data_IF_167303567190
#
_entry.id   IF_167303567190
#
_cell.length_a   1.000
_cell.length_b   1.000
_cell.length_c   1.000
_cell.angle_alpha   90.00
_cell.angle_beta   90.00
_cell.angle_gamma   90.00
#
_symmetry.space_group_name_H-M   'P 1'
#
loop_
_entity.id
_entity.type
_entity.pdbx_description
1 polymer ?
#
# COMPACT_ATOMS: atom_id res chain seq x y z
N UNK A 1 -1.20 34.04 0.13
CA UNK A 1 -1.40 33.12 -0.02
C UNK A 1 -0.24 31.90 -0.70
N UNK A 2 -0.03 30.79 0.24
CA UNK A 2 1.24 30.20 -0.34
C UNK A 2 1.23 28.97 -0.58
N UNK A 3 -0.21 28.70 -1.09
CA UNK A 3 -0.77 27.37 -1.37
C UNK A 3 -2.03 27.38 -2.47
N UNK A 4 -2.15 25.89 -2.90
CA UNK A 4 -3.15 26.27 -4.15
C UNK A 4 -4.13 25.23 -3.16
N UNK A 5 -5.59 25.25 -3.59
CA UNK A 5 -6.74 24.19 -3.40
C UNK A 5 -6.37 23.39 -4.09
N UNK A 6 -7.05 22.20 -3.43
CA UNK A 6 -6.91 21.09 -3.87
C UNK A 6 -7.83 20.39 -5.32
N UNK A 7 -8.50 21.78 -6.07
CA UNK A 7 -9.45 21.60 -7.28
C UNK A 7 -7.83 22.25 -8.21
N UNK A 8 -7.14 23.36 -7.69
CA UNK A 8 -5.85 23.99 -8.51
C UNK A 8 -5.03 22.92 -8.75
N UNK A 9 -4.45 21.88 -6.93
CA UNK A 9 -3.53 21.48 -7.48
C UNK A 9 -3.82 20.48 -8.23
N UNK A 10 -5.42 19.53 -8.55
CA UNK A 10 -5.51 18.73 -9.44
C UNK A 10 -5.59 18.91 -10.70
N UNK A 11 -5.67 20.67 -11.44
CA UNK A 11 -4.98 21.60 -12.46
C UNK A 11 -4.15 21.10 -13.07
N UNK A 12 -3.14 21.57 -11.98
CA UNK A 12 -1.85 21.43 -12.14
C UNK A 12 -0.97 20.41 -12.29
N UNK A 13 -1.49 19.57 -11.69
CA UNK A 13 -0.48 18.01 -11.19
C UNK A 13 -0.92 17.05 -12.26
N UNK A 14 -1.85 17.27 -12.72
CA UNK A 14 -3.05 15.83 -13.54
C UNK A 14 -3.71 14.76 -12.39
N UNK A 15 -3.57 15.06 -11.40
CA UNK A 15 -3.72 14.13 -10.15
C UNK A 15 -5.33 14.55 -9.79
N UNK A 16 -6.35 13.29 -9.91
CA UNK A 16 -7.74 14.01 -9.70
C UNK A 16 -7.83 14.60 -8.02
N UNK A 17 -8.92 14.99 -7.51
CA UNK A 17 -9.35 15.55 -5.84
C UNK A 17 -8.93 14.31 -5.76
N UNK A 18 -10.21 12.99 -6.06
CA UNK A 18 -10.41 12.01 -5.52
C UNK A 18 -9.14 11.13 -5.43
N UNK A 19 -8.74 11.45 -6.16
CA UNK A 19 -6.70 10.14 -5.95
C UNK A 19 -6.10 11.14 -4.89
N UNK A 20 -5.80 12.81 -5.04
CA UNK A 20 -5.11 13.18 -3.86
C UNK A 20 -5.91 13.43 -2.68
N UNK A 21 -7.60 12.52 -2.20
CA UNK A 21 -7.74 12.61 -1.34
C UNK A 21 -7.00 10.91 -0.81
N UNK A 22 -7.14 10.09 -1.49
CA UNK A 22 -6.92 8.87 -1.32
C UNK A 22 -5.09 9.30 -1.05
N UNK A 23 -4.63 9.14 -1.46
CA UNK A 23 -2.84 9.81 -1.46
C UNK A 23 -2.44 10.16 0.51
N UNK A 24 -3.66 11.06 0.82
CA UNK A 24 -3.37 11.48 1.82
C UNK A 24 -4.21 10.45 2.89
N UNK A 25 -5.00 9.72 2.66
CA UNK A 25 -5.47 9.04 3.51
C UNK A 25 -4.79 7.90 3.93
N UNK A 26 -3.80 6.82 2.63
CA UNK A 26 -2.76 6.46 3.31
C UNK A 26 -1.74 6.57 3.33
N UNK A 27 -1.81 7.97 3.65
CA UNK A 27 -0.20 8.68 4.10
C UNK A 27 1.34 9.03 3.44
N UNK A 28 0.82 8.94 2.39
CA UNK A 28 1.69 9.39 1.15
C UNK A 28 1.79 10.95 0.93
N UNK A 29 1.11 12.16 1.21
CA UNK A 29 1.26 13.45 1.42
C UNK A 29 0.51 13.81 2.81
N UNK A 30 1.20 14.80 3.07
CA UNK A 30 0.34 15.20 4.36
C UNK A 30 0.38 17.06 3.99
N UNK A 31 -0.68 17.19 2.93
CA UNK A 31 -0.66 18.56 2.77
C UNK A 31 -1.05 19.35 3.83
N UNK A 32 -0.71 20.90 4.68
CA UNK A 32 -1.62 21.26 5.27
C UNK A 32 -2.69 22.12 5.43
N UNK A 33 -3.64 22.10 6.42
CA UNK A 33 -4.17 23.04 6.30
C UNK A 33 -4.58 24.19 7.38
N UNK A 34 -5.47 25.00 5.87
CA UNK A 34 -5.75 26.51 6.51
C UNK A 34 -6.17 26.60 7.75
N UNK A 35 -6.94 27.84 8.47
CA UNK A 35 -7.68 27.64 9.70
C UNK A 35 -8.85 27.33 9.23
N UNK A 36 -9.07 27.31 8.37
CA UNK A 36 -10.84 26.88 7.95
C UNK A 36 -10.67 25.20 8.05
N UNK A 37 -9.20 24.65 7.97
CA UNK A 37 -9.85 22.97 7.49
C UNK A 37 -9.48 22.90 6.09
N UNK A 38 -9.29 23.51 5.44
CA UNK A 38 -8.79 23.13 3.95
C UNK A 38 -7.28 22.67 3.39
N UNK A 39 -7.88 21.88 2.41
CA UNK A 39 -5.67 21.60 2.34
C UNK A 39 -5.47 22.63 1.62
N UNK A 40 -3.78 22.82 1.76
CA UNK A 40 -2.93 23.70 0.80
C UNK A 40 -1.98 22.79 0.51
N UNK A 41 -1.86 22.98 -0.79
CA UNK A 41 -0.51 22.30 -1.41
C UNK A 41 0.34 23.71 -2.06
N UNK A 42 1.43 23.28 -1.58
CA UNK A 42 2.59 24.22 -1.99
C UNK A 42 3.69 23.70 -2.87
N UNK A 43 4.70 24.06 -2.79
CA UNK A 43 6.01 24.08 -3.83
C UNK A 43 5.96 22.54 -3.81
N UNK A 44 6.21 22.28 -1.89
CA UNK A 44 6.88 20.59 -1.62
C UNK A 44 5.81 19.70 -2.01
N UNK A 45 4.60 20.08 -2.06
CA UNK A 45 3.54 18.99 -2.30
C UNK A 45 3.10 18.23 -4.12
N UNK A 46 3.55 19.69 -4.54
CA UNK A 46 3.26 19.57 -5.91
C UNK A 46 4.50 18.68 -5.94
N UNK A 47 5.80 18.66 -6.32
CA UNK A 47 7.15 18.19 -6.10
C UNK A 47 6.85 16.51 -5.62
N UNK A 48 6.45 16.30 -4.71
CA UNK A 48 6.01 14.59 -4.35
C UNK A 48 4.90 14.10 -5.07
N UNK A 49 4.07 14.89 -5.83
CA UNK A 49 3.03 14.55 -6.46
C UNK A 49 3.85 14.09 -7.94
N UNK A 50 4.65 15.07 -8.41
CA UNK A 50 5.18 14.99 -9.35
C UNK A 50 6.13 13.47 -9.55
N UNK A 51 6.99 13.39 -8.22
CA UNK A 51 7.98 12.41 -8.28
C UNK A 51 7.32 11.15 -7.87
N UNK A 52 6.11 11.48 -7.66
CA UNK A 52 5.10 9.72 -7.31
C UNK A 52 4.98 9.41 -8.55
N UNK A 53 4.31 10.87 -9.56
CA UNK A 53 3.73 9.67 -10.54
C UNK A 53 5.22 9.29 -11.84
N UNK A 54 6.33 9.71 -11.54
CA UNK A 54 7.14 9.59 -12.17
C UNK A 54 7.97 7.96 -11.64
N UNK A 55 8.06 7.97 -10.34
CA UNK A 55 8.32 6.39 -10.08
C UNK A 55 6.97 5.18 -9.76
N UNK A 56 5.90 5.50 -10.03
CA UNK A 56 4.86 4.67 -10.62
C UNK A 56 5.29 4.16 -11.87
N UNK A 57 5.59 5.57 -13.08
CA UNK A 57 5.46 5.42 -14.19
C UNK A 57 7.12 4.36 -14.74
N UNK A 58 7.97 5.00 -14.15
CA UNK A 58 9.34 4.39 -14.30
C UNK A 58 9.34 3.17 -13.94
N UNK A 59 8.54 2.23 -12.77
CA UNK A 59 9.12 0.83 -12.16
C UNK A 59 7.46 0.04 -12.53
N UNK A 60 6.42 0.58 -13.37
CA UNK A 60 5.40 -0.65 -13.77
C UNK A 60 4.70 -0.40 -12.48
N UNK A 61 4.89 0.31 -11.26
CA UNK A 61 4.16 0.16 -10.05
C UNK A 61 2.96 0.71 -9.39
N UNK A 62 1.86 0.19 -8.81
CA UNK A 62 0.56 0.76 -8.82
C UNK A 62 0.92 1.30 -7.09
N UNK A 63 -0.63 2.74 -6.91
CA UNK A 63 -0.27 3.32 -5.57
C UNK A 63 -0.56 2.43 -4.69
N UNK A 64 -1.11 1.10 -4.38
CA UNK A 64 -1.22 0.19 -3.72
C UNK A 64 0.44 0.00 -3.17
N UNK A 65 1.35 -1.03 -4.21
CA UNK A 65 2.78 -0.86 -4.07
C UNK A 65 3.41 -0.09 -2.89
N UNK A 66 3.10 1.12 -3.28
CA UNK A 66 3.70 2.30 -2.51
C UNK A 66 3.78 2.32 -0.93
N UNK A 67 1.93 2.76 -0.70
CA UNK A 67 1.51 2.86 0.09
C UNK A 67 1.97 1.44 0.95
N UNK A 68 1.97 -0.02 0.60
CA UNK A 68 2.50 -1.01 1.56
C UNK A 68 3.43 -0.94 1.33
N UNK A 69 4.94 -0.47 0.50
CA UNK A 69 6.54 0.08 0.73
C UNK A 69 6.28 0.83 2.18
N UNK A 70 5.68 1.88 2.59
CA UNK A 70 5.79 3.13 3.65
C UNK A 70 5.04 2.53 4.52
N UNK A 71 3.78 1.45 4.80
CA UNK A 71 3.49 0.70 6.20
C UNK A 71 4.48 0.24 6.90
N UNK A 72 5.72 -0.47 5.50
CA UNK A 72 6.36 -1.72 5.99
C UNK A 72 7.27 -0.77 6.54
N UNK A 73 7.72 0.52 6.20
CA UNK A 73 9.36 1.28 6.88
C UNK A 73 8.68 1.76 7.93
N UNK A 74 7.15 2.07 8.57
CA UNK A 74 6.73 2.25 9.60
C UNK A 74 6.27 0.99 10.90
N UNK A 75 6.42 -0.12 10.27
CA UNK A 75 5.12 -0.69 11.41
C UNK A 75 6.65 -1.75 11.35
N UNK A 76 7.24 -2.31 12.27
CA UNK A 76 8.47 -2.96 12.33
C UNK A 76 7.68 -4.22 12.81
N UNK A 77 6.74 -4.36 13.42
CA UNK A 77 6.19 -5.92 13.24
C UNK A 77 5.76 -6.20 11.26
N UNK A 78 5.53 -5.54 11.09
CA UNK A 78 4.80 -5.58 9.65
C UNK A 78 5.89 -6.45 8.87
N UNK A 79 7.00 -5.39 8.76
CA UNK A 79 8.24 -5.69 8.42
C UNK A 79 8.88 -7.53 8.74
N UNK A 80 8.92 -7.39 10.12
CA UNK A 80 8.97 -8.70 10.39
C UNK A 80 8.28 -9.90 10.01
N UNK A 81 7.30 -9.87 9.53
CA UNK A 81 6.46 -11.16 9.50
C UNK A 81 6.29 -11.28 8.11
N UNK A 82 6.40 -10.25 6.73
CA UNK A 82 6.65 -10.46 5.72
C UNK A 82 7.83 -10.54 5.08
N UNK A 83 9.31 -10.53 6.06
CA UNK A 83 10.49 -11.00 5.78
C UNK A 83 11.08 -12.55 6.50
N UNK A 84 10.02 -12.88 7.31
CA UNK A 84 9.95 -13.74 7.47
C UNK A 84 8.89 -15.03 6.67
N UNK A 85 7.77 -14.29 6.15
CA UNK A 85 7.17 -15.43 4.74
C UNK A 85 8.15 -15.00 4.01
N UNK A 86 9.02 -14.38 3.30
CA UNK A 86 9.64 -15.07 2.01
C UNK A 86 11.07 -15.50 2.58
N UNK A 87 11.69 -15.87 3.88
CA UNK A 87 12.58 -16.47 4.63
C UNK A 87 12.01 -17.86 4.50
N UNK A 88 10.89 -17.85 4.89
CA UNK A 88 10.21 -19.73 5.03
C UNK A 88 9.73 -20.61 4.39
N UNK A 89 10.76 -21.44 3.74
CA UNK A 89 10.21 -22.50 3.11
C UNK A 89 9.11 -23.53 3.35
N UNK A 90 8.00 -23.59 2.08
CA UNK A 90 7.47 -24.65 2.50
C UNK A 90 7.64 -25.88 2.96
N UNK A 91 7.15 -27.11 3.77
CA UNK A 91 8.19 -28.35 3.94
C UNK A 91 7.12 -28.99 3.72
N UNK A 92 7.03 -30.50 3.25
CA UNK A 92 6.56 -31.59 3.30
C UNK A 92 6.79 -32.23 4.66
N UNK A 93 5.87 -32.50 5.85
CA UNK A 93 6.74 -33.24 7.04
C UNK A 93 6.82 -34.53 6.29
N UNK A 94 7.64 -34.72 7.48
CA UNK A 94 8.99 -36.18 7.48
C UNK A 94 7.36 -37.42 7.21
N UNK A 95 8.12 -38.23 6.74
CA UNK A 95 7.06 -39.49 6.20
C UNK A 95 5.72 -39.38 5.85
N UNK A 96 5.67 -38.49 4.96
CA UNK A 96 4.61 -38.07 4.78
C UNK A 96 3.81 -37.53 2.68
N UNK A 97 3.69 -38.61 2.11
CA UNK A 97 3.71 -38.78 0.84
C UNK A 97 2.58 -37.39 0.33
N UNK A 98 3.60 -37.30 -0.77
CA UNK A 98 2.77 -35.77 -1.53
C UNK A 98 1.50 -35.33 -1.54
N UNK A 99 0.65 -36.96 -2.21
CA UNK A 99 -0.56 -36.55 -2.28
C UNK A 99 -1.38 -37.16 -0.68
N UNK A 100 -0.95 -37.16 -0.19
CA UNK A 100 -1.82 -37.02 1.62
C UNK A 100 -0.98 -35.41 1.91
N UNK A 101 0.02 -34.96 1.65
CA UNK A 101 0.16 -33.32 2.41
C UNK A 101 -1.32 -32.55 1.49
N UNK A 102 -1.00 -32.87 -0.03
CA UNK A 102 -1.91 -31.84 -0.64
C UNK A 102 -3.55 -32.07 -0.09
N UNK A 103 -3.84 -33.15 0.35
CA UNK A 103 -4.91 -33.63 0.90
C UNK A 103 -5.36 -32.62 2.29
N UNK A 104 -4.12 -32.56 2.98
CA UNK A 104 -4.10 -32.15 4.59
C UNK A 104 -4.26 -30.54 3.99
N UNK A 105 -3.66 -30.27 3.14
CA UNK A 105 -3.41 -28.65 2.95
C UNK A 105 -4.74 -28.23 2.65
N UNK A 106 -5.88 -29.10 1.72
CA UNK A 106 -6.83 -28.89 1.24
C UNK A 106 -8.09 -28.64 2.72
N UNK A 107 -7.81 -29.59 3.44
CA UNK A 107 -8.62 -29.71 4.68
C UNK A 107 -8.52 -28.39 5.36
N UNK A 108 -7.07 -28.24 5.96
CA UNK A 108 -6.82 -27.04 6.62
C UNK A 108 -7.59 -25.93 6.02
N UNK A 109 -7.29 -25.73 4.79
CA UNK A 109 -7.59 -24.68 4.21
C UNK A 109 -9.42 -24.57 3.90
N UNK A 110 -9.84 -25.46 3.92
CA UNK A 110 -11.65 -25.47 4.27
C UNK A 110 -11.94 -25.30 5.25
N UNK A 111 -11.22 -25.52 6.58
CA UNK A 111 -11.77 -25.52 7.77
C UNK A 111 -11.37 -23.99 8.06
N UNK A 112 -10.46 -23.14 7.67
CA UNK A 112 -10.06 -21.84 7.77
C UNK A 112 -10.92 -20.88 7.11
N UNK A 113 -11.42 -21.56 6.50
CA UNK A 113 -12.42 -20.71 5.14
C UNK A 113 -14.42 -21.07 5.43
N UNK A 114 -14.41 -21.83 6.61
CA UNK A 114 -15.75 -22.19 7.05
C UNK A 114 -16.38 -23.04 6.43
N UNK A 115 -15.98 -23.89 5.21
CA UNK A 115 -16.71 -24.38 4.16
C UNK A 115 -16.75 -26.15 4.65
N UNK A 116 -15.74 -26.57 5.39
CA UNK A 116 -15.58 -27.92 5.92
C UNK A 116 -16.63 -27.87 6.83
N UNK A 117 -17.92 -28.70 7.31
CA UNK A 117 -18.64 -28.81 8.54
C UNK A 117 -18.09 -29.52 9.50
#
# INVERSE_FOLDING_TARGET
MDGLTINEAAETTGWSPRMLRYLESVGLIQPPRTGSGYRTFGPEELQLLRTLRELLNRFDCGLSDVAFAKRMREDEGLQQAVNAWFEDAPRRPEGVASADWLRWEQEKHQRLLGIAA
#
